data_IF_977072674031
#
_entry.id   IF_977072674031
#
_cell.length_a   1.000
_cell.length_b   1.000
_cell.length_c   1.000
_cell.angle_alpha   90.00
_cell.angle_beta   90.00
_cell.angle_gamma   90.00
#
_symmetry.space_group_name_H-M   'P 1'
#
loop_
_entity.id
_entity.type
_entity.pdbx_description
1 polymer ?
#
# COMPACT_ATOMS: atom_id res chain seq x y z
N UNK A 1 -7.41 3.36 -42.13
CA UNK A 1 -7.74 2.89 -40.55
C UNK A 1 -6.09 4.01 -39.83
N UNK A 2 -6.39 4.91 -38.86
CA UNK A 2 -5.53 5.41 -38.74
C UNK A 2 -5.01 4.81 -37.33
N UNK A 3 -3.91 4.21 -37.49
CA UNK A 3 -3.50 3.85 -35.93
C UNK A 3 -3.00 4.72 -35.30
N UNK A 4 -3.46 4.67 -33.88
CA UNK A 4 -3.04 6.27 -33.04
C UNK A 4 -1.32 5.27 -32.97
N UNK A 5 -0.53 6.35 -33.31
CA UNK A 5 1.27 6.12 -33.10
C UNK A 5 1.32 5.44 -31.83
N UNK A 6 0.81 6.91 -30.92
CA UNK A 6 1.44 6.74 -29.57
C UNK A 6 0.14 6.45 -28.46
N UNK A 7 -0.03 5.86 -27.82
CA UNK A 7 -0.64 5.62 -26.26
C UNK A 7 -0.09 6.43 -25.49
N UNK A 8 -0.33 7.51 -25.16
CA UNK A 8 0.39 8.29 -23.71
C UNK A 8 -0.01 7.51 -22.47
N UNK A 9 0.83 6.31 -22.51
CA UNK A 9 0.45 5.26 -21.63
C UNK A 9 1.15 5.78 -20.32
N UNK A 10 1.53 6.91 -20.19
CA UNK A 10 2.14 7.90 -18.94
C UNK A 10 0.85 9.13 -18.41
N UNK A 11 -0.06 9.55 -19.56
CA UNK A 11 -1.09 10.30 -18.66
C UNK A 11 -1.71 9.61 -17.72
N UNK A 12 -1.81 7.96 -17.93
CA UNK A 12 -2.64 7.19 -17.27
C UNK A 12 -2.07 6.67 -15.70
N UNK A 13 -0.78 7.12 -15.80
CA UNK A 13 0.29 6.21 -14.70
C UNK A 13 0.45 7.68 -13.85
N UNK A 14 0.46 7.13 -12.28
CA UNK A 14 1.04 8.54 -11.45
C UNK A 14 1.94 8.63 -11.63
N UNK A 15 2.36 10.09 -11.44
CA UNK A 15 3.83 10.26 -11.36
C UNK A 15 4.11 10.07 -10.36
N UNK A 16 5.94 9.96 -10.20
CA UNK A 16 6.93 9.86 -8.83
C UNK A 16 7.03 11.07 -8.44
N UNK A 17 6.73 11.07 -7.77
CA UNK A 17 6.59 12.29 -6.63
C UNK A 17 8.27 12.04 -5.70
N UNK A 18 8.55 11.44 -5.22
CA UNK A 18 9.57 11.64 -3.87
C UNK A 18 10.91 10.72 -4.19
N UNK A 19 11.98 10.23 -4.19
CA UNK A 19 12.66 8.74 -4.50
C UNK A 19 12.09 7.83 -5.26
N UNK A 20 11.51 7.82 -6.37
CA UNK A 20 10.60 6.80 -7.30
C UNK A 20 9.15 6.26 -6.60
N UNK A 21 8.98 6.79 -5.65
CA UNK A 21 7.50 7.13 -4.57
C UNK A 21 6.77 7.36 -5.61
N UNK A 22 5.26 7.17 -5.95
CA UNK A 22 4.33 7.36 -6.48
C UNK A 22 3.23 8.28 -5.22
N UNK A 23 2.43 9.49 -5.63
CA UNK A 23 1.51 9.93 -3.84
C UNK A 23 0.71 9.04 -3.06
N UNK A 24 0.02 7.85 -3.93
CA UNK A 24 -0.13 6.89 -3.10
C UNK A 24 0.83 6.07 -2.16
N UNK A 25 1.50 5.79 -2.54
CA UNK A 25 2.83 4.87 -1.75
C UNK A 25 3.60 6.01 -0.82
N UNK A 26 3.54 7.08 -0.98
CA UNK A 26 3.91 8.29 -0.23
C UNK A 26 2.87 8.35 1.16
N UNK A 27 1.84 8.34 1.05
CA UNK A 27 0.26 8.46 2.02
C UNK A 27 0.80 7.27 2.82
N UNK A 28 0.92 5.74 1.98
CA UNK A 28 0.83 4.17 2.72
C UNK A 28 2.24 4.18 3.40
N UNK A 29 3.42 5.00 2.74
CA UNK A 29 4.44 4.86 3.62
C UNK A 29 4.49 5.96 4.99
N UNK A 30 3.58 6.81 4.88
CA UNK A 30 3.88 7.78 6.08
C UNK A 30 2.18 6.95 6.98
N UNK A 31 1.39 6.72 6.67
CA UNK A 31 0.35 6.20 7.83
C UNK A 31 0.99 4.85 8.48
N UNK A 32 2.10 3.96 7.75
CA UNK A 32 2.70 2.76 8.21
C UNK A 32 3.69 3.74 9.26
N UNK A 33 4.26 4.27 8.50
CA UNK A 33 5.07 5.03 9.90
C UNK A 33 4.77 6.05 10.92
N UNK A 34 3.63 6.86 10.66
CA UNK A 34 2.87 7.47 11.70
C UNK A 34 2.24 6.43 12.46
N UNK A 35 1.72 5.24 12.30
CA UNK A 35 1.27 3.83 13.13
C UNK A 35 2.01 3.14 13.66
N UNK A 36 3.65 2.87 13.14
CA UNK A 36 4.22 2.40 14.15
C UNK A 36 5.45 3.52 14.92
N UNK A 37 5.04 4.89 14.52
CA UNK A 37 5.70 5.66 15.91
C UNK A 37 4.93 5.63 16.76
N UNK A 38 3.64 5.70 16.42
CA UNK A 38 2.43 6.30 17.19
C UNK A 38 2.32 4.61 18.50
N UNK A 39 2.81 3.52 17.77
CA UNK A 39 2.35 2.18 19.16
C UNK A 39 4.24 2.56 19.75
N UNK A 40 5.06 2.67 18.89
CA UNK A 40 6.64 2.76 20.06
C UNK A 40 6.35 4.12 20.73
N UNK A 41 5.44 4.98 20.59
CA UNK A 41 5.13 5.92 21.52
C UNK A 41 4.09 5.70 22.77
N UNK A 42 3.34 5.01 22.63
CA UNK A 42 2.13 4.62 23.44
C UNK A 42 2.82 3.89 24.31
N UNK A 43 4.30 2.60 24.23
CA UNK A 43 5.01 2.45 25.27
C UNK A 43 5.11 3.16 26.25
N UNK A 44 6.63 4.42 26.11
CA UNK A 44 6.78 4.87 27.28
C UNK A 44 5.75 6.20 27.45
N UNK A 45 4.47 6.96 26.59
CA UNK A 45 3.58 7.41 27.01
C UNK A 45 3.31 6.63 28.55
N UNK A 46 2.51 4.77 28.20
CA UNK A 46 1.96 4.49 29.76
C UNK A 46 3.18 4.44 31.06
N UNK A 47 4.04 4.62 30.37
CA UNK A 47 5.52 4.35 31.55
C UNK A 47 5.28 5.85 32.31
N UNK A 48 5.52 6.63 31.48
CA UNK A 48 5.89 7.95 32.24
C UNK A 48 4.29 8.93 32.45
N UNK A 49 3.19 7.99 32.23
CA UNK A 49 1.85 8.68 32.14
C UNK A 49 1.76 9.93 31.20
N UNK A 50 2.39 10.21 30.48
CA UNK A 50 2.64 11.19 29.19
C UNK A 50 2.09 11.04 27.58
N UNK A 51 1.01 11.59 27.43
CA UNK A 51 0.44 11.32 26.50
C UNK A 51 0.78 11.78 25.55
N UNK A 52 1.49 13.14 25.43
CA UNK A 52 2.35 13.67 24.40
C UNK A 52 3.06 12.85 23.91
N UNK A 53 3.99 12.48 24.41
CA UNK A 53 4.91 10.93 23.76
C UNK A 53 4.38 10.51 22.25
N UNK A 54 3.19 10.34 22.09
CA UNK A 54 2.31 9.74 21.18
C UNK A 54 2.65 10.55 19.56
N UNK A 55 2.07 11.86 19.75
CA UNK A 55 2.23 12.64 18.56
C UNK A 55 4.00 12.89 18.41
N UNK A 56 4.63 12.87 19.22
CA UNK A 56 6.16 13.22 19.31
C UNK A 56 6.49 12.57 18.79
N UNK A 57 6.50 10.81 19.29
CA UNK A 57 7.42 9.99 18.03
C UNK A 57 6.60 9.75 17.05
N UNK A 58 5.46 9.37 16.86
CA UNK A 58 4.34 9.15 15.37
C UNK A 58 5.68 9.97 14.51
N UNK A 59 5.29 11.50 14.33
CA UNK A 59 5.77 12.09 13.30
C UNK A 59 7.12 11.86 12.86
N UNK A 60 8.50 11.85 13.79
CA UNK A 60 9.35 11.42 13.22
C UNK A 60 9.75 10.46 12.66
N UNK A 61 8.48 8.91 13.50
CA UNK A 61 8.14 7.28 12.80
C UNK A 61 7.83 7.78 11.19
N UNK A 62 6.65 8.94 10.85
CA UNK A 62 6.14 9.44 9.86
C UNK A 62 7.74 9.80 8.69
N UNK A 63 8.38 10.63 9.35
CA UNK A 63 8.89 10.89 8.50
C UNK A 63 10.10 9.89 8.34
N UNK A 64 10.57 8.92 8.91
CA UNK A 64 11.64 8.12 8.56
C UNK A 64 11.06 7.03 7.92
N UNK A 65 9.85 6.35 8.06
CA UNK A 65 9.05 5.75 7.08
C UNK A 65 9.09 6.57 5.70
N UNK A 66 9.29 7.10 5.48
CA UNK A 66 9.04 8.60 3.71
C UNK A 66 10.76 8.21 3.57
N UNK A 67 11.49 8.35 4.24
CA UNK A 67 12.98 8.51 3.80
C UNK A 67 13.67 7.01 3.55
N UNK A 68 13.10 5.96 4.56
CA UNK A 68 13.45 4.48 4.12
C UNK A 68 12.80 4.20 3.28
N UNK A 69 11.38 4.80 2.77
CA UNK A 69 10.41 3.75 2.02
C UNK A 69 10.99 3.76 1.18
N UNK A 70 11.24 4.66 -0.08
CA UNK A 70 12.19 4.80 -1.14
C UNK A 70 12.90 3.65 -1.61
N UNK A 71 14.52 3.42 -0.34
CA UNK A 71 15.20 1.94 -1.12
C UNK A 71 14.14 0.87 -0.44
N UNK A 72 13.35 0.93 0.30
CA UNK A 72 12.69 -0.65 0.77
C UNK A 72 11.65 -0.60 -0.40
N UNK A 73 10.61 0.15 -0.86
CA UNK A 73 10.07 -0.24 -1.93
C UNK A 73 10.40 -0.31 -3.16
N UNK A 74 11.33 0.56 -3.70
CA UNK A 74 11.88 0.24 -5.16
C UNK A 74 12.49 -1.24 -4.96
N UNK A 75 13.13 -1.63 -3.97
CA UNK A 75 13.73 -3.28 -3.70
C UNK A 75 12.36 -4.21 -4.23
N UNK A 76 11.46 -3.69 -2.97
CA UNK A 76 9.88 -4.71 -3.25
C UNK A 76 9.79 -4.87 -4.75
N UNK A 77 9.58 -3.99 -5.50
CA UNK A 77 9.11 -3.12 -6.36
C UNK A 77 10.33 -4.00 -7.69
N UNK A 78 11.14 -4.50 -7.79
CA UNK A 78 12.07 -4.96 -8.61
C UNK A 78 11.27 -6.06 -9.44
N UNK A 79 10.83 -5.78 -10.55
CA UNK A 79 10.43 -7.02 -11.34
C UNK A 79 8.98 -6.93 -10.83
N UNK A 80 7.92 -6.07 -10.50
CA UNK A 80 6.96 -6.05 -10.47
C UNK A 80 5.74 -4.81 -11.26
N UNK A 81 4.75 -5.30 -11.30
CA UNK A 81 3.91 -4.56 -12.90
C UNK A 81 3.64 -2.43 -11.52
N UNK A 82 3.59 -1.86 -12.39
CA UNK A 82 3.35 -0.73 -11.28
C UNK A 82 2.13 -0.11 -10.24
N UNK A 83 0.88 -1.05 -10.73
CA UNK A 83 -0.47 -1.16 -9.43
C UNK A 83 -0.21 -1.99 -8.86
N UNK A 84 0.87 -2.83 -8.92
CA UNK A 84 1.19 -4.23 -7.59
C UNK A 84 0.93 -4.00 -6.41
N UNK A 85 1.72 -3.17 -6.00
CA UNK A 85 1.41 -2.94 -4.38
C UNK A 85 -0.32 -2.63 -4.09
N UNK A 86 -0.46 -1.57 -4.99
CA UNK A 86 -2.07 -1.43 -4.56
C UNK A 86 -3.02 -2.96 -4.64
N UNK A 87 -2.76 -3.61 -5.90
CA UNK A 87 -3.39 -4.82 -5.94
C UNK A 87 -3.23 -6.00 -5.09
N UNK A 88 -2.45 -5.68 -4.12
CA UNK A 88 -1.63 -6.69 -3.39
C UNK A 88 -2.16 -6.33 -1.85
N UNK A 89 -2.35 -5.40 -1.79
CA UNK A 89 -3.01 -4.69 -0.22
C UNK A 89 -4.59 -4.98 -0.74
N UNK A 90 -5.25 -4.15 -1.64
CA UNK A 90 -6.67 -4.91 -2.04
C UNK A 90 -6.75 -6.68 -1.74
N UNK A 91 -6.01 -7.45 -2.32
CA UNK A 91 -6.06 -8.49 -1.86
C UNK A 91 -5.55 -9.21 -0.62
N UNK A 92 -4.82 -8.42 0.14
CA UNK A 92 -5.15 -9.03 1.45
C UNK A 92 -5.86 -8.21 2.33
N UNK A 93 -6.35 -6.65 2.09
CA UNK A 93 -7.61 -6.91 2.69
C UNK A 93 -8.67 -7.50 2.85
N UNK A 94 -9.26 -7.59 1.40
CA UNK A 94 -10.19 -8.91 0.76
C UNK A 94 -10.15 -10.04 1.49
N UNK A 95 -8.78 -10.59 1.83
CA UNK A 95 -8.50 -11.77 2.78
C UNK A 95 -9.36 -11.96 3.95
N UNK A 96 -8.64 -10.92 4.55
CA UNK A 96 -9.35 -10.57 5.88
C UNK A 96 -10.53 -9.95 6.16
N UNK A 97 -11.80 -9.94 4.97
CA UNK A 97 -12.94 -9.52 4.81
C UNK A 97 -12.91 -8.30 4.73
N UNK A 98 -12.28 -7.48 4.45
CA UNK A 98 -12.37 -5.80 4.48
C UNK A 98 -12.19 -5.87 2.98
N UNK A 99 -13.70 -4.74 2.91
CA UNK A 99 -13.27 -4.53 1.20
C UNK A 99 -14.44 -4.87 0.37
N UNK A 100 -14.31 -4.45 -0.96
CA UNK A 100 -14.89 -5.26 -2.11
C UNK A 100 -14.36 -6.16 -2.09
N UNK A 101 -15.67 -7.67 -2.42
CA UNK A 101 -14.59 -9.09 -2.67
C UNK A 101 -14.58 -9.06 -4.85
N UNK A 102 -13.58 -8.07 -4.87
CA UNK A 102 -13.98 -8.02 -6.82
C UNK A 102 -12.60 -9.30 -7.05
N UNK A 103 -12.11 -9.94 -5.84
CA UNK A 103 -11.06 -10.74 -6.53
C UNK A 103 -11.41 -12.34 -6.41
N UNK A 104 -11.69 -13.15 -7.26
CA UNK A 104 -12.18 -14.95 -7.48
C UNK A 104 -10.76 -15.12 -6.33
N UNK A 105 -11.37 -15.38 -5.08
CA UNK A 105 -11.00 -15.99 -4.01
C UNK A 105 -11.02 -17.41 -3.74
N UNK A 106 -12.06 -17.95 -4.92
CA UNK A 106 -12.23 -19.30 -4.44
C UNK A 106 -12.11 -20.55 -5.40
N UNK A 107 -11.37 -21.42 -4.79
CA UNK A 107 -11.08 -22.84 -5.10
C UNK A 107 -11.96 -23.25 -5.46
N UNK A 108 -11.91 -24.24 -7.18
CA UNK A 108 -13.17 -25.06 -7.32
C UNK A 108 -13.15 -25.93 -8.37
N UNK A 109 -13.66 -27.11 -8.45
CA UNK A 109 -12.84 -27.96 -9.31
C UNK A 109 -13.73 -27.27 -10.45
N UNK A 110 -12.88 -27.88 -11.90
CA UNK A 110 -13.42 -27.08 -12.80
C UNK A 110 -14.64 -28.27 -14.08
N UNK A 111 -15.68 -28.08 -13.56
CA UNK A 111 -16.67 -28.87 -14.03
C UNK A 111 -17.23 -28.32 -15.44
N UNK A 112 -17.55 -29.09 -16.38
CA UNK A 112 -17.96 -28.80 -17.38
C UNK A 112 -19.32 -28.65 -17.90
N UNK A 113 -20.06 -29.16 -16.78
CA UNK A 113 -21.49 -29.11 -16.37
C UNK A 113 -22.24 -28.01 -15.61
N UNK A 114 -22.67 -27.32 -16.37
CA UNK A 114 -23.43 -26.34 -15.27
C UNK A 114 -24.03 -26.74 -14.13
N UNK A 115 -23.43 -26.44 -12.56
CA UNK A 115 -24.22 -26.75 -11.80
C UNK A 115 -25.67 -26.05 -11.73
N UNK A 116 -26.75 -27.18 -11.68
CA UNK A 116 -28.31 -26.25 -11.45
C UNK A 116 -28.14 -26.06 -9.98
N UNK A 117 -28.33 -24.28 -9.81
CA UNK A 117 -28.89 -23.82 -8.35
C UNK A 117 -30.24 -24.30 -8.24
#
# INVERSE_FOLDING_TARGET
MSTIPFLPERLNREPAVFRGLTVSELLIALLVGLATGAIAGAFPAILWRNWSLIPGSALPGGALAILCGGRWLARLKRGRPESWLYRALELKLARFGIGTQRFVLHDGVWAIRRSRR
#
